data_IF_363001899269
#
_entry.id   IF_363001899269
#
_cell.length_a   1.000
_cell.length_b   1.000
_cell.length_c   1.000
_cell.angle_alpha   90.00
_cell.angle_beta   90.00
_cell.angle_gamma   90.00
#
_symmetry.space_group_name_H-M   'P 1'
#
loop_
_entity.id
_entity.type
_entity.pdbx_description
1 polymer ?
#
# COMPACT_ATOMS: atom_id res chain seq x y z
N UNK A 1 -4.84 14.85 -12.14
CA UNK A 1 -5.66 15.62 -11.57
C UNK A 1 -5.95 15.28 -10.04
N UNK A 2 -6.81 14.21 -9.74
CA UNK A 2 -6.81 14.11 -8.52
C UNK A 2 -6.23 13.69 -7.46
N UNK A 3 -4.71 13.23 -8.19
CA UNK A 3 -3.90 12.60 -6.66
C UNK A 3 -3.39 13.67 -6.71
N UNK A 4 -2.57 15.10 -7.37
CA UNK A 4 -2.10 16.19 -7.13
C UNK A 4 -2.99 17.22 -6.23
N UNK A 5 -4.81 17.36 -6.51
CA UNK A 5 -5.40 17.57 -5.09
C UNK A 5 -4.85 16.83 -3.95
N UNK A 6 -4.76 15.84 -4.08
CA UNK A 6 -5.05 15.05 -2.70
C UNK A 6 -3.46 15.70 -2.27
N UNK A 7 -2.33 15.58 -2.67
CA UNK A 7 -1.10 16.07 -2.44
C UNK A 7 -1.25 17.66 -1.94
N UNK A 8 -1.88 18.66 -2.65
CA UNK A 8 -1.90 19.91 -2.44
C UNK A 8 -2.75 20.57 -1.04
N UNK A 9 -3.52 19.38 -1.02
CA UNK A 9 -4.90 19.71 0.17
C UNK A 9 -4.28 18.88 1.70
N UNK A 10 -3.00 18.24 2.02
CA UNK A 10 -2.60 17.57 2.64
C UNK A 10 -3.33 16.10 2.85
N UNK A 11 -3.84 15.94 1.88
CA UNK A 11 -4.90 14.41 2.02
C UNK A 11 -4.37 13.05 1.61
N UNK A 12 -4.96 11.90 2.66
CA UNK A 12 -4.10 11.18 1.58
C UNK A 12 -3.54 10.22 0.61
N UNK A 13 -2.53 9.99 0.25
CA UNK A 13 -2.63 9.33 -0.99
C UNK A 13 -1.51 8.38 -1.10
N UNK A 14 -2.25 6.87 -1.40
CA UNK A 14 -1.25 5.57 -1.42
C UNK A 14 -1.72 5.49 -2.66
N UNK A 15 -0.52 5.08 -3.26
CA UNK A 15 0.21 4.36 -4.54
C UNK A 15 0.26 2.74 -4.75
N UNK A 16 -0.20 2.08 -5.33
CA UNK A 16 0.17 1.03 -4.94
C UNK A 16 1.10 0.40 -6.36
N UNK A 17 2.29 0.86 -6.71
CA UNK A 17 3.06 0.85 -7.69
C UNK A 17 3.95 -1.05 -7.67
N UNK A 18 3.02 -1.69 -9.36
CA UNK A 18 3.30 -2.78 -9.37
C UNK A 18 4.20 -2.99 -10.94
N UNK A 19 5.39 -3.05 -10.94
CA UNK A 19 5.98 -3.35 -11.45
C UNK A 19 7.75 -3.99 -11.11
N UNK A 20 8.19 -5.05 -11.88
CA UNK A 20 9.26 -5.93 -11.70
C UNK A 20 10.20 -6.37 -12.48
N UNK A 21 11.44 -6.18 -13.24
CA UNK A 21 12.22 -5.30 -12.33
C UNK A 21 12.05 -3.35 -12.04
N UNK A 22 12.25 -2.94 -11.43
CA UNK A 22 12.46 -1.57 -11.18
C UNK A 22 13.75 -1.00 -12.17
N UNK A 23 13.77 -0.18 -12.86
CA UNK A 23 14.48 0.62 -13.34
C UNK A 23 14.79 2.10 -12.45
N UNK A 24 15.55 2.92 -12.31
CA UNK A 24 16.20 4.04 -11.66
C UNK A 24 15.05 5.21 -11.94
N UNK A 25 14.71 5.33 -13.08
CA UNK A 25 13.12 6.41 -13.03
C UNK A 25 12.10 5.52 -12.02
N UNK A 26 11.96 4.45 -12.42
CA UNK A 26 10.75 4.35 -11.51
C UNK A 26 10.69 4.32 -9.99
N UNK A 27 12.54 4.44 -9.11
CA UNK A 27 12.66 4.35 -7.95
C UNK A 27 12.52 5.94 -7.95
N UNK A 28 13.00 6.98 -8.77
CA UNK A 28 13.46 8.53 -9.13
C UNK A 28 11.46 9.10 -8.64
N UNK A 29 10.73 7.93 -9.35
CA UNK A 29 9.53 9.19 -9.11
C UNK A 29 8.82 8.41 -7.95
N UNK A 30 9.09 7.03 -7.60
CA UNK A 30 8.53 7.35 -6.28
C UNK A 30 9.16 7.43 -5.01
N UNK A 31 10.23 7.86 -5.26
CA UNK A 31 10.83 8.96 -4.02
C UNK A 31 10.35 10.17 -3.98
N UNK A 32 10.40 11.06 -5.46
CA UNK A 32 9.58 12.11 -5.40
C UNK A 32 7.84 12.21 -4.78
N UNK A 33 7.16 11.05 -5.29
CA UNK A 33 5.79 10.59 -4.71
C UNK A 33 6.13 11.38 -2.47
N UNK A 34 6.90 10.00 -2.30
CA UNK A 34 6.94 9.73 -1.15
C UNK A 34 7.58 11.25 -0.46
N UNK A 35 8.51 12.11 -0.73
CA UNK A 35 9.02 13.16 -0.40
C UNK A 35 8.06 14.55 -0.68
N UNK A 36 6.51 14.37 -1.34
CA UNK A 36 5.81 15.36 -1.21
C UNK A 36 5.07 14.98 -0.39
N UNK A 37 4.58 13.79 0.39
CA UNK A 37 3.75 13.29 1.23
C UNK A 37 3.24 12.20 0.71
N UNK A 38 2.89 11.74 -0.01
CA UNK A 38 2.22 10.66 -0.41
C UNK A 38 3.10 9.16 -0.55
N UNK A 39 2.42 8.07 -0.01
CA UNK A 39 2.50 6.59 0.39
C UNK A 39 2.96 5.77 -0.86
N UNK A 40 3.74 5.50 -0.96
CA UNK A 40 4.50 4.45 -2.05
C UNK A 40 4.53 3.04 -1.64
N UNK A 41 3.10 2.44 -1.77
CA UNK A 41 2.60 1.11 -1.53
C UNK A 41 2.69 -0.19 -2.28
N UNK A 42 3.97 -0.79 -2.87
CA UNK A 42 3.88 -1.68 -3.56
C UNK A 42 3.58 -3.13 -2.92
N UNK A 43 2.05 -3.80 -3.93
CA UNK A 43 1.57 -4.93 -3.60
C UNK A 43 2.23 -6.09 -3.56
N UNK A 44 2.86 -6.55 -1.92
CA UNK A 44 4.03 -7.39 -1.83
C UNK A 44 3.16 -8.33 -0.77
N UNK A 45 2.84 -9.38 -1.39
CA UNK A 45 2.42 -10.94 -0.56
C UNK A 45 2.80 -11.02 0.99
N UNK A 46 1.87 -10.85 1.32
CA UNK A 46 1.81 -11.15 2.68
C UNK A 46 2.31 -12.72 3.87
N UNK A 47 3.29 -13.23 3.20
CA UNK A 47 3.30 -15.11 3.26
C UNK A 47 3.27 -15.27 4.52
N UNK A 48 3.95 -14.18 5.72
CA UNK A 48 3.35 -14.52 7.21
C UNK A 48 2.33 -14.59 7.50
N UNK A 49 1.41 -14.05 6.91
CA UNK A 49 -0.04 -14.39 6.94
C UNK A 49 -0.90 -16.12 6.68
N UNK A 50 0.13 -16.09 6.63
CA UNK A 50 -0.61 -17.68 5.83
C UNK A 50 -1.25 -18.12 4.62
N UNK A 51 -1.93 -17.51 4.16
CA UNK A 51 -3.02 -16.63 3.40
C UNK A 51 -3.49 -18.15 2.81
N UNK A 52 -4.20 -18.81 2.34
CA UNK A 52 -4.62 -20.08 2.02
C UNK A 52 -5.46 -20.01 0.39
N UNK A 53 -5.52 -18.97 -0.13
CA UNK A 53 -5.79 -18.54 -1.31
C UNK A 53 -5.28 -17.12 -1.99
N UNK A 54 -5.62 -17.27 -3.26
CA UNK A 54 -5.03 -15.48 -4.38
C UNK A 54 -5.96 -14.65 -3.86
N UNK A 55 -7.75 -14.68 -3.16
CA UNK A 55 -8.47 -14.01 -2.75
C UNK A 55 -7.78 -13.26 -1.28
N UNK A 56 -7.07 -14.45 -0.27
CA UNK A 56 -6.82 -13.91 0.76
C UNK A 56 -5.79 -13.06 0.66
N UNK A 57 -4.74 -13.60 -0.05
CA UNK A 57 -3.56 -12.48 -0.18
C UNK A 57 -4.25 -11.06 -1.46
N UNK A 58 -5.15 -10.84 -2.07
CA UNK A 58 -5.64 -9.71 -2.67
C UNK A 58 -6.56 -8.89 -1.41
N UNK A 59 -6.98 -9.68 -0.72
CA UNK A 59 -7.78 -8.88 0.28
C UNK A 59 -7.12 -8.67 1.12
N UNK A 60 -6.02 -8.90 1.77
CA UNK A 60 -5.37 -8.28 3.00
C UNK A 60 -4.34 -7.39 2.44
N UNK A 61 -3.88 -7.22 1.23
CA UNK A 61 -3.09 -6.37 0.32
C UNK A 61 -3.77 -4.67 0.22
N UNK A 62 -4.99 -5.43 -0.15
CA UNK A 62 -6.12 -3.87 -0.42
C UNK A 62 -6.40 -3.46 1.13
N UNK A 63 -6.68 -4.30 2.47
CA UNK A 63 -7.11 -4.06 3.78
C UNK A 63 -5.75 -3.16 4.14
N UNK A 64 -4.58 -3.55 3.89
CA UNK A 64 -3.30 -3.02 4.40
C UNK A 64 -3.31 -1.04 3.69
N UNK A 65 -3.56 -1.55 2.14
CA UNK A 65 -3.67 -0.24 1.71
C UNK A 65 -4.72 1.38 1.87
N UNK A 66 -6.26 0.41 2.60
CA UNK A 66 -6.91 0.88 3.18
C UNK A 66 -6.88 1.68 4.65
N UNK A 67 -5.92 0.83 5.45
CA UNK A 67 -5.35 1.39 6.81
C UNK A 67 -4.37 2.19 6.50
N UNK A 68 -3.54 2.27 5.45
CA UNK A 68 -2.48 2.85 5.35
C UNK A 68 -3.17 4.75 4.48
N UNK A 69 -4.48 4.85 4.12
CA UNK A 69 -5.49 5.82 3.85
C UNK A 69 -6.14 6.22 4.56
N UNK A 70 -5.80 5.92 6.47
CA UNK A 70 -6.52 6.16 7.46
C UNK A 70 -8.12 5.62 7.15
N UNK A 71 -8.43 4.75 6.66
CA UNK A 71 -9.92 4.00 6.37
C UNK A 71 -9.68 2.74 7.13
N UNK A 72 -10.62 2.20 8.04
CA UNK A 72 -10.47 1.25 8.95
C UNK A 72 -11.05 -0.20 8.01
N UNK A 73 -10.40 -1.20 7.84
CA UNK A 73 -10.78 -2.33 6.92
C UNK A 73 -11.44 -3.16 7.37
N UNK A 74 -11.18 -3.09 8.97
CA UNK A 74 -12.26 -4.24 9.59
C UNK A 74 -11.93 -5.25 10.15
N UNK A 75 -12.72 -6.50 9.90
CA UNK A 75 -12.25 -7.94 9.45
C UNK A 75 -11.60 -8.07 8.46
N UNK A 76 -11.42 -7.40 7.63
CA UNK A 76 -10.26 -7.76 6.11
C UNK A 76 -8.84 -7.71 6.25
N UNK A 77 -8.48 -6.85 7.71
CA UNK A 77 -7.17 -7.22 7.86
C UNK A 77 -6.82 -7.89 8.98
N UNK A 78 -6.45 -9.27 8.82
CA UNK A 78 -5.53 -10.27 9.60
C UNK A 78 -4.12 -8.89 9.85
N UNK A 79 -4.12 -8.92 11.62
CA UNK A 79 -3.43 -8.48 12.22
C UNK A 79 -2.57 -9.64 12.49
N UNK A 80 -0.81 -9.18 12.35
CA UNK A 80 -0.03 -10.17 13.30
C UNK A 80 -0.11 -9.72 14.73
N UNK A 81 -0.34 -10.87 16.04
CA UNK A 81 -0.73 -10.83 16.78
C UNK A 81 0.51 -11.05 17.99
N UNK A 82 1.80 -11.47 17.19
CA UNK A 82 2.95 -12.12 17.82
C UNK A 82 2.60 -13.45 18.01
N UNK A 83 4.39 -13.67 18.37
CA UNK A 83 4.07 -15.06 19.10
C UNK A 83 3.40 -15.38 20.19
N UNK A 84 3.12 -15.73 20.82
CA UNK A 84 2.27 -16.63 21.58
C UNK A 84 3.07 -17.72 22.42
#
# INVERSE_FOLDING_TARGET
RAADVCLKERRPLVLLAREAPLHAGHLEAMLKVTGMGGIVFPPVPPFYAGPETLDDMVRQIAARALATAGIDPGWSLNRWTGLS
#
